data_IF_652651510338
#
_entry.id   IF_652651510338
#
_cell.length_a   1.000
_cell.length_b   1.000
_cell.length_c   1.000
_cell.angle_alpha   90.00
_cell.angle_beta   90.00
_cell.angle_gamma   90.00
#
_symmetry.space_group_name_H-M   'P 1'
#
loop_
_entity.id
_entity.type
_entity.pdbx_description
1 polymer ?
#
# COMPACT_ATOMS: atom_id res chain seq x y z
N UNK A 1 -4.94 39.38 -65.54
CA UNK A 1 -5.23 38.08 -66.35
C UNK A 1 -4.39 37.37 -66.58
N UNK A 2 -5.22 35.97 -66.62
CA UNK A 2 -4.91 34.73 -66.54
C UNK A 2 -4.47 33.85 -65.20
N UNK A 3 -5.41 33.56 -64.12
CA UNK A 3 -6.19 32.21 -64.42
C UNK A 3 -5.13 30.97 -65.39
N UNK A 4 -4.86 30.67 -63.95
CA UNK A 4 -4.86 29.01 -64.12
C UNK A 4 -5.03 28.02 -62.87
N UNK A 5 -5.69 27.58 -62.13
CA UNK A 5 -5.58 26.56 -61.54
C UNK A 5 -5.60 25.21 -61.89
N UNK A 6 -4.70 24.23 -61.07
CA UNK A 6 -5.14 23.09 -61.16
C UNK A 6 -5.26 22.19 -59.80
N UNK A 7 -6.67 22.68 -59.45
CA UNK A 7 -6.95 20.90 -58.91
C UNK A 7 -6.00 19.81 -58.24
N UNK A 8 -5.54 19.90 -57.32
CA UNK A 8 -5.32 18.81 -56.70
C UNK A 8 -5.73 18.46 -55.43
N UNK A 9 -6.69 17.03 -55.54
CA UNK A 9 -7.71 16.44 -55.28
C UNK A 9 -6.44 15.80 -54.55
N UNK A 10 -7.38 15.41 -53.21
CA UNK A 10 -7.12 14.29 -52.18
C UNK A 10 -5.76 13.58 -52.29
N UNK A 11 -5.26 13.81 -50.53
CA UNK A 11 -5.48 12.19 -49.74
C UNK A 11 -5.16 12.51 -48.57
N UNK A 12 -6.64 12.74 -48.23
CA UNK A 12 -6.72 12.54 -46.27
C UNK A 12 -5.85 11.48 -45.85
N UNK A 13 -4.85 11.92 -45.64
CA UNK A 13 -3.81 10.75 -44.47
C UNK A 13 -4.76 10.49 -43.62
N UNK A 14 -5.40 9.66 -43.28
CA UNK A 14 -6.29 9.39 -42.05
C UNK A 14 -4.53 9.01 -41.34
N UNK A 15 -4.65 10.27 -40.27
CA UNK A 15 -3.58 9.95 -39.10
C UNK A 15 -4.81 9.04 -38.37
N UNK A 16 -4.00 7.50 -38.26
CA UNK A 16 -4.26 6.67 -37.53
C UNK A 16 -4.66 7.01 -35.66
N UNK A 17 -5.54 6.30 -35.89
CA UNK A 17 -5.99 6.69 -34.18
C UNK A 17 -5.38 5.72 -33.61
N UNK A 18 -4.05 5.79 -33.24
CA UNK A 18 -3.12 5.34 -32.17
C UNK A 18 -4.12 5.26 -30.93
N UNK A 19 -4.76 3.95 -30.52
CA UNK A 19 -5.60 3.73 -29.36
C UNK A 19 -4.20 3.40 -28.11
N UNK A 20 -3.59 4.64 -27.78
CA UNK A 20 -2.86 4.15 -26.43
C UNK A 20 -3.50 3.56 -25.81
N UNK A 21 -2.86 2.22 -25.43
CA UNK A 21 -3.61 1.66 -24.26
C UNK A 21 -3.06 2.42 -23.01
N UNK A 22 -4.40 3.43 -22.11
CA UNK A 22 -3.80 3.59 -20.95
C UNK A 22 -3.03 2.74 -19.70
N UNK A 23 -1.92 2.61 -19.41
CA UNK A 23 -1.46 1.91 -18.80
C UNK A 23 -1.89 1.83 -17.32
N UNK A 24 -2.24 1.06 -17.28
CA UNK A 24 -2.25 0.88 -15.47
C UNK A 24 -1.56 0.79 -14.95
N UNK A 25 -0.27 1.89 -14.49
CA UNK A 25 0.36 1.44 -13.03
C UNK A 25 -0.28 1.14 -12.21
N UNK A 26 -0.86 -0.15 -11.40
CA UNK A 26 -0.76 -0.26 -9.51
C UNK A 26 -0.23 0.81 -9.36
N UNK A 27 -0.12 1.55 -8.63
CA UNK A 27 1.00 2.17 -7.81
C UNK A 27 1.43 1.08 -6.73
N UNK A 28 2.69 0.58 -6.28
CA UNK A 28 2.79 -0.12 -5.67
C UNK A 28 3.70 0.63 -3.90
N UNK A 29 3.58 0.88 -3.01
CA UNK A 29 4.32 1.34 -1.54
C UNK A 29 5.41 0.28 -1.21
N UNK A 30 6.20 -0.22 -1.25
CA UNK A 30 6.97 -0.88 -0.51
C UNK A 30 7.52 -0.46 1.61
N UNK A 31 7.04 -1.27 2.16
CA UNK A 31 7.22 -1.21 3.60
C UNK A 31 8.06 -2.02 3.79
N UNK A 32 9.16 -1.06 4.40
CA UNK A 32 10.44 -2.34 4.89
C UNK A 32 10.60 -2.31 6.60
N UNK A 33 10.40 -3.71 7.03
CA UNK A 33 10.09 -3.55 8.52
C UNK A 33 9.24 -3.06 9.31
N UNK A 34 7.90 -2.92 8.97
CA UNK A 34 6.55 -2.85 9.97
C UNK A 34 7.05 -2.92 11.01
N UNK A 35 6.85 -1.43 11.57
CA UNK A 35 7.24 -1.47 13.07
C UNK A 35 6.01 -0.62 14.25
N UNK A 36 5.75 -1.20 15.45
CA UNK A 36 4.84 -0.07 15.84
C UNK A 36 5.65 0.81 16.12
N UNK A 37 4.78 1.94 17.45
CA UNK A 37 5.56 3.10 18.20
C UNK A 37 7.05 3.03 19.09
N UNK A 38 6.49 1.91 19.56
CA UNK A 38 7.53 1.36 20.43
C UNK A 38 8.60 0.68 19.42
N UNK A 39 9.30 0.83 18.27
CA UNK A 39 10.14 -0.08 17.46
C UNK A 39 10.44 -1.44 17.09
N UNK A 40 8.89 -2.15 17.57
CA UNK A 40 8.86 -3.97 17.71
C UNK A 40 8.22 -3.85 16.23
N UNK A 41 9.09 -5.19 15.78
CA UNK A 41 8.42 -5.42 13.89
C UNK A 41 7.30 -5.82 14.37
N UNK A 42 6.16 -5.60 13.23
CA UNK A 42 4.83 -6.54 13.57
C UNK A 42 5.22 -7.93 13.08
N UNK A 43 4.23 -8.18 13.87
CA UNK A 43 4.33 -10.08 13.72
C UNK A 43 3.90 -10.88 12.11
N UNK A 44 3.83 -11.43 11.90
CA UNK A 44 3.18 -12.48 10.36
C UNK A 44 1.67 -12.39 11.06
N UNK A 45 1.32 -12.93 11.99
CA UNK A 45 -0.26 -12.99 12.73
C UNK A 45 -0.86 -11.99 13.35
N UNK A 46 -2.14 -11.26 13.13
CA UNK A 46 -2.77 -10.13 13.20
C UNK A 46 -3.57 -11.23 14.62
N UNK A 47 -4.00 -11.67 14.93
CA UNK A 47 -4.00 -12.56 16.41
C UNK A 47 -2.83 -13.74 16.58
N UNK A 48 -2.63 -13.99 17.90
CA UNK A 48 -1.40 -14.83 18.01
C UNK A 48 -2.11 -16.16 17.36
N UNK A 49 -1.24 -16.80 16.50
CA UNK A 49 -1.31 -17.87 15.85
C UNK A 49 -2.72 -18.07 15.10
N UNK A 50 -3.61 -16.75 14.33
CA UNK A 50 -4.33 -17.02 13.79
C UNK A 50 -4.37 -15.36 12.95
N UNK A 51 -5.27 -16.02 11.77
CA UNK A 51 -5.30 -14.64 10.45
C UNK A 51 -4.21 -14.17 10.60
N UNK A 52 -2.64 -14.85 10.11
CA UNK A 52 -1.74 -14.76 9.82
C UNK A 52 -1.03 -14.42 8.17
N UNK A 53 -0.16 -13.84 7.68
CA UNK A 53 0.24 -13.85 6.64
C UNK A 53 -0.22 -12.90 6.07
N UNK A 54 -1.16 -13.21 4.83
CA UNK A 54 -2.18 -12.52 3.64
C UNK A 54 -2.88 -11.43 4.57
N UNK A 55 -3.98 -11.96 5.77
CA UNK A 55 -4.49 -11.10 6.06
C UNK A 55 -3.79 -10.10 7.14
N UNK A 56 -2.86 -10.38 8.17
CA UNK A 56 -2.38 -9.73 8.79
C UNK A 56 -1.17 -8.53 7.76
N UNK A 57 -0.28 -8.83 6.61
CA UNK A 57 -0.27 -8.14 5.75
C UNK A 57 -1.25 -6.75 5.20
N UNK A 58 -2.69 -7.15 4.60
CA UNK A 58 -3.32 -6.36 4.42
C UNK A 58 -3.68 -5.49 5.61
N UNK A 59 -4.06 -5.69 6.47
CA UNK A 59 -4.11 -5.23 8.14
C UNK A 59 -3.06 -3.44 7.90
N UNK A 60 -1.86 -4.67 7.86
CA UNK A 60 -0.64 -3.42 7.98
C UNK A 60 -0.72 -2.68 6.81
N UNK A 61 -1.03 -2.65 5.81
CA UNK A 61 -1.74 -1.89 4.51
C UNK A 61 -2.22 -1.15 4.67
N UNK A 62 -3.84 -1.34 5.45
CA UNK A 62 -4.78 -0.78 5.53
C UNK A 62 -4.64 0.42 6.53
N UNK A 63 -3.80 -0.14 7.73
CA UNK A 63 -2.84 0.75 8.94
C UNK A 63 -2.45 2.39 8.54
N UNK A 64 -1.90 1.71 6.71
CA UNK A 64 -1.29 3.06 6.21
C UNK A 64 -1.86 3.54 4.95
N UNK A 65 -3.58 3.25 5.18
CA UNK A 65 -3.94 3.92 3.81
C UNK A 65 -4.27 3.83 2.91
N UNK A 66 -3.57 1.99 2.74
CA UNK A 66 -3.61 1.79 1.07
C UNK A 66 -4.71 0.51 1.24
N UNK A 67 -4.54 -0.28 0.01
CA UNK A 67 -5.96 -1.17 0.01
C UNK A 67 -5.71 -2.46 0.50
N UNK A 68 -4.60 -2.84 -0.16
CA UNK A 68 -4.41 -4.37 0.63
C UNK A 68 -2.87 -4.45 0.18
N UNK A 69 -2.32 -5.39 1.35
CA UNK A 69 -1.32 -6.10 0.48
C UNK A 69 -0.97 -6.93 -0.72
N UNK A 70 0.37 -6.52 -1.77
CA UNK A 70 0.31 -7.90 -2.98
C UNK A 70 1.21 -8.59 -2.64
N UNK A 71 2.08 -8.32 -2.17
CA UNK A 71 3.27 -9.07 -1.64
C UNK A 71 3.81 -8.94 -0.28
N UNK A 72 4.31 -9.88 0.61
CA UNK A 72 4.68 -9.51 1.90
C UNK A 72 6.11 -10.96 1.66
N UNK A 73 6.67 -10.57 2.95
CA UNK A 73 7.62 -11.04 3.28
C UNK A 73 7.67 -11.53 5.13
N UNK A 74 8.07 -12.65 5.57
CA UNK A 74 8.62 -12.51 6.62
C UNK A 74 9.31 -13.60 7.21
N UNK A 75 10.39 -13.36 8.10
CA UNK A 75 11.67 -14.18 8.87
C UNK A 75 10.91 -14.06 10.57
N UNK A 76 11.15 -15.09 10.84
CA UNK A 76 11.64 -15.74 12.52
C UNK A 76 11.84 -14.93 13.19
N UNK A 77 11.69 -14.25 14.04
CA UNK A 77 12.61 -12.99 14.86
C UNK A 77 11.48 -12.76 15.44
N UNK A 78 12.50 -12.15 17.32
CA UNK A 78 11.52 -12.24 18.52
C UNK A 78 12.48 -10.89 19.16
N UNK A 79 11.76 -9.89 19.92
CA UNK A 79 10.35 -10.30 19.75
C UNK A 79 9.51 -9.40 18.38
N UNK A 80 7.82 -9.91 18.39
CA UNK A 80 7.06 -9.37 17.28
C UNK A 80 5.98 -8.38 18.33
N UNK A 81 4.97 -7.74 17.25
CA UNK A 81 4.43 -7.26 17.45
C UNK A 81 2.72 -7.78 17.24
N UNK A 82 1.87 -8.20 18.02
CA UNK A 82 0.50 -8.97 17.60
C UNK A 82 0.26 -7.69 17.04
N UNK A 83 -0.53 -7.47 15.90
CA UNK A 83 -1.70 -5.90 15.99
C UNK A 83 -2.82 -6.43 16.29
N UNK A 84 -3.42 -7.48 16.07
CA UNK A 84 -5.09 -7.38 17.15
C UNK A 84 -5.30 -7.40 18.28
N UNK A 85 -4.17 -8.23 18.96
CA UNK A 85 -4.21 -8.22 20.47
C UNK A 85 -3.00 -6.68 21.12
N UNK A 86 -2.42 -6.59 20.71
CA UNK A 86 -1.70 -5.58 20.88
C UNK A 86 -0.62 -5.75 22.16
N UNK A 87 -0.51 -7.16 21.86
CA UNK A 87 0.79 -8.01 22.71
C UNK A 87 2.57 -8.18 22.31
N UNK A 88 3.19 -8.04 22.58
CA UNK A 88 4.54 -8.89 22.32
C UNK A 88 4.63 -9.97 22.23
N UNK A 89 4.92 -10.81 21.55
CA UNK A 89 5.40 -12.09 21.40
C UNK A 89 6.69 -12.56 21.41
N UNK A 90 7.00 -13.71 22.14
CA UNK A 90 8.66 -13.79 22.34
C UNK A 90 8.93 -15.16 22.68
N UNK A 91 8.01 -15.64 21.88
CA UNK A 91 8.11 -17.30 21.99
C UNK A 91 7.97 -17.83 20.12
N UNK A 92 8.48 -18.20 19.22
CA UNK A 92 8.23 -18.66 17.89
C UNK A 92 7.45 -17.73 17.08
N UNK A 93 7.73 -16.30 17.01
CA UNK A 93 7.25 -15.19 16.86
C UNK A 93 7.79 -15.19 14.73
N UNK A 94 7.15 -14.51 14.04
CA UNK A 94 7.48 -14.42 12.68
C UNK A 94 7.47 -12.83 12.22
N UNK A 95 8.79 -11.94 11.88
CA UNK A 95 7.79 -10.92 12.08
C UNK A 95 8.39 -10.31 10.53
N UNK A 96 7.33 -9.35 10.06
CA UNK A 96 6.96 -8.31 8.65
C UNK A 96 8.48 -7.98 8.13
N UNK A 97 9.33 -8.32 7.47
CA UNK A 97 10.72 -7.84 6.98
C UNK A 97 10.26 -6.84 5.77
N UNK A 98 9.26 -6.97 4.86
CA UNK A 98 8.98 -6.68 3.58
C UNK A 98 7.38 -6.52 3.79
N UNK A 99 6.81 -5.67 3.42
CA UNK A 99 5.20 -5.62 2.66
C UNK A 99 5.12 -4.21 1.77
N UNK A 100 4.11 -5.11 0.55
CA UNK A 100 4.58 -4.70 -0.81
C UNK A 100 2.91 -4.26 -0.60
N UNK A 101 2.47 -2.64 -0.14
CA UNK A 101 0.94 -2.02 -0.38
C UNK A 101 0.54 -1.53 -1.68
N UNK A 102 -0.53 -2.04 -2.03
CA UNK A 102 -1.51 -1.60 -3.16
C UNK A 102 -1.57 -0.17 -2.99
N UNK A 103 -1.26 0.85 -3.63
CA UNK A 103 -1.88 2.22 -3.53
C UNK A 103 -3.12 2.40 -4.01
N UNK A 104 -4.19 2.31 -3.90
CA UNK A 104 -5.15 2.34 -4.94
C UNK A 104 -5.43 3.59 -5.28
N UNK A 105 -5.65 3.29 -7.33
CA UNK A 105 -5.46 4.24 -7.79
C UNK A 105 -7.26 5.55 -7.60
N UNK A 106 -6.37 6.66 -6.63
CA UNK A 106 -7.13 7.34 -5.84
C UNK A 106 -6.24 8.46 -4.74
N UNK A 107 -5.53 8.61 -4.52
CA UNK A 107 -4.62 8.61 -3.33
C UNK A 107 -3.46 9.35 -3.29
N UNK A 108 -3.71 10.69 -3.89
CA UNK A 108 -2.80 12.23 -3.73
C UNK A 108 -4.18 12.88 -3.08
N UNK A 109 -4.10 12.76 -1.68
CA UNK A 109 -4.96 13.51 -0.62
C UNK A 109 -5.33 12.71 0.42
N UNK A 110 -5.06 13.75 1.31
CA UNK A 110 -5.22 13.49 3.08
C UNK A 110 -6.53 13.19 3.48
N UNK A 111 -6.68 12.27 3.72
CA UNK A 111 -8.86 12.24 3.95
C UNK A 111 -8.35 10.64 5.01
N UNK A 112 -7.56 10.96 6.46
CA UNK A 112 -8.35 10.25 7.96
C UNK A 112 -7.42 9.21 8.25
N UNK A 113 -6.02 8.62 7.91
CA UNK A 113 -5.45 8.66 8.66
C UNK A 113 -4.48 9.61 10.09
N UNK A 114 -5.39 9.45 11.05
CA UNK A 114 -5.29 10.00 11.90
C UNK A 114 -3.57 10.06 12.14
N UNK A 115 -2.37 11.01 12.05
CA UNK A 115 -1.17 10.42 12.35
C UNK A 115 -1.36 10.68 14.08
N UNK A 116 -0.51 9.85 14.85
CA UNK A 116 0.51 9.75 15.55
C UNK A 116 1.19 9.51 16.02
N UNK A 117 2.09 9.79 17.57
CA UNK A 117 3.60 9.94 18.00
C UNK A 117 3.17 8.59 18.88
N UNK A 118 2.06 8.25 19.51
CA UNK A 118 2.14 6.95 20.49
C UNK A 118 0.82 6.12 20.58
N UNK A 119 0.68 5.31 21.01
CA UNK A 119 -0.66 4.22 20.44
C UNK A 119 -1.86 4.86 21.52
N UNK A 120 -1.32 5.84 22.25
CA UNK A 120 -2.60 6.60 23.13
C UNK A 120 -3.09 7.69 22.51
N UNK A 121 -2.44 8.25 21.23
CA UNK A 121 -3.26 9.15 20.23
C UNK A 121 -4.33 8.24 19.38
N UNK A 122 -4.59 7.16 19.43
CA UNK A 122 -5.24 6.12 18.53
C UNK A 122 -6.72 5.99 19.85
N UNK A 123 -7.73 6.39 19.65
CA UNK A 123 -8.70 5.92 20.99
C UNK A 123 -8.79 4.14 20.25
N UNK A 124 -8.95 3.19 20.57
CA UNK A 124 -9.45 1.98 20.41
C UNK A 124 -8.02 1.11 18.81
N UNK A 125 -7.15 2.05 18.58
CA UNK A 125 -6.73 1.73 17.69
C UNK A 125 -5.35 1.57 18.13
N UNK A 126 -3.91 0.98 17.51
CA UNK A 126 -2.13 1.60 18.04
C UNK A 126 -1.82 2.40 17.17
N UNK A 127 -0.60 3.01 17.11
CA UNK A 127 0.06 3.88 16.46
C UNK A 127 0.61 2.83 15.51
N UNK A 128 0.75 2.97 13.87
CA UNK A 128 1.77 1.90 13.53
C UNK A 128 2.57 3.21 12.72
N UNK A 129 3.74 2.81 12.37
CA UNK A 129 4.32 4.05 11.66
C UNK A 129 3.70 5.52 11.16
N UNK A 130 3.56 6.15 12.33
CA UNK A 130 3.28 7.28 12.89
C UNK A 130 2.17 7.85 12.49
N UNK A 131 1.01 6.51 11.96
CA UNK A 131 -1.07 6.81 11.69
C UNK A 131 -1.26 5.46 12.64
N UNK A 132 -2.73 6.13 12.84
CA UNK A 132 -3.39 5.37 13.85
C UNK A 132 -4.34 4.46 12.70
N UNK A 133 -3.70 2.71 13.52
CA UNK A 133 -3.72 1.45 12.82
C UNK A 133 -5.20 0.95 13.70
N UNK A 134 -6.09 0.18 12.84
CA UNK A 134 -7.53 -0.15 13.73
C UNK A 134 -7.47 -1.94 13.67
#
# INVERSE_FOLDING_TARGET
MRMWTPTVRRLALAVGLLLLPCVANAGQVVVEYPRNTNGVVIDHCYHWAKDCDQYAADKVCQALGHSHAVDFRWQLMEPTYVLGTGQTCTGHCGGFTRVICETGRGGGGGGGARSCATDNDCPGSICLLGVCAN
#
